data_IF_337464951753
#
_entry.id   IF_337464951753
#
_cell.length_a   1.000
_cell.length_b   1.000
_cell.length_c   1.000
_cell.angle_alpha   90.00
_cell.angle_beta   90.00
_cell.angle_gamma   90.00
#
_symmetry.space_group_name_H-M   'P 1'
#
loop_
_entity.id
_entity.type
_entity.pdbx_description
1 polymer ?
#
# COMPACT_ATOMS: atom_id res chain seq x y z
N UNK A 1 -13.79 -38.10 -6.12
CA UNK A 1 -12.73 -37.31 -6.56
C UNK A 1 -12.03 -36.93 -5.40
N UNK A 2 -10.38 -37.51 -5.42
CA UNK A 2 -9.80 -36.80 -4.49
C UNK A 2 -9.01 -35.91 -4.43
N UNK A 3 -8.84 -34.32 -3.82
CA UNK A 3 -7.95 -33.59 -3.96
C UNK A 3 -7.17 -33.69 -2.80
N UNK A 4 -5.46 -33.05 -3.29
CA UNK A 4 -4.53 -33.28 -2.36
C UNK A 4 -3.98 -31.68 -2.22
N UNK A 5 -3.89 -31.33 -0.99
CA UNK A 5 -3.38 -30.22 -0.55
C UNK A 5 -1.57 -30.06 -0.59
N UNK A 6 -0.96 -29.04 -1.16
CA UNK A 6 0.12 -29.38 -0.94
C UNK A 6 1.04 -27.84 -0.74
N UNK A 7 1.44 -27.25 0.80
CA UNK A 7 2.04 -26.95 0.79
C UNK A 7 3.53 -26.23 0.30
N UNK A 8 4.18 -25.15 0.22
CA UNK A 8 5.65 -24.99 0.14
C UNK A 8 6.53 -26.05 0.97
N UNK A 9 7.66 -26.51 0.64
CA UNK A 9 8.44 -26.95 1.01
C UNK A 9 9.60 -25.90 1.44
N UNK A 10 9.42 -25.39 2.75
CA UNK A 10 10.32 -24.51 3.40
C UNK A 10 11.63 -25.20 3.10
N UNK A 11 12.55 -24.80 2.12
CA UNK A 11 13.72 -25.16 2.34
C UNK A 11 14.44 -24.30 3.52
N UNK A 12 14.70 -24.82 4.98
CA UNK A 12 15.44 -24.25 6.01
C UNK A 12 16.84 -24.22 5.20
N UNK A 13 17.44 -23.60 4.28
CA UNK A 13 18.35 -22.70 4.26
C UNK A 13 18.98 -21.84 5.51
N UNK A 14 19.37 -22.83 6.66
CA UNK A 14 20.45 -22.03 7.65
C UNK A 14 21.62 -21.50 6.85
N UNK A 15 21.75 -20.54 6.46
CA UNK A 15 22.83 -19.57 6.52
C UNK A 15 23.00 -19.21 7.99
N UNK A 16 23.81 -19.12 8.85
CA UNK A 16 24.33 -18.72 9.49
C UNK A 16 25.59 -17.65 8.78
N UNK A 17 25.28 -16.17 8.44
CA UNK A 17 26.14 -15.32 8.17
C UNK A 17 26.64 -14.66 9.29
N UNK A 18 27.97 -14.59 9.93
CA UNK A 18 28.29 -13.79 10.71
C UNK A 18 28.47 -12.19 10.97
N UNK A 19 27.96 -11.62 12.27
CA UNK A 19 28.04 -10.33 12.34
C UNK A 19 29.21 -9.88 11.83
N UNK A 20 28.93 -8.29 11.17
CA UNK A 20 30.17 -7.49 10.70
C UNK A 20 29.81 -6.16 10.39
N UNK A 21 29.88 -4.89 11.38
CA UNK A 21 29.73 -3.65 11.46
C UNK A 21 28.88 -2.87 10.62
N UNK A 22 28.07 -2.36 11.58
CA UNK A 22 27.18 -1.18 11.18
C UNK A 22 27.90 0.11 10.12
N UNK A 23 27.15 -0.03 9.56
CA UNK A 23 27.26 1.07 8.52
C UNK A 23 26.27 2.78 8.37
N UNK A 24 27.20 3.83 9.06
CA UNK A 24 26.88 5.11 9.25
C UNK A 24 27.24 5.87 8.60
N UNK A 25 25.94 6.26 7.42
CA UNK A 25 25.99 6.80 6.33
C UNK A 25 27.44 8.53 6.92
N UNK A 26 28.22 9.02 6.53
CA UNK A 26 29.19 9.76 6.42
C UNK A 26 28.15 10.86 5.86
N UNK A 27 27.82 12.17 6.55
CA UNK A 27 27.61 12.94 6.22
C UNK A 27 28.83 14.11 5.91
N UNK A 28 28.84 14.10 4.42
CA UNK A 28 29.83 15.09 4.19
C UNK A 28 29.94 16.39 4.02
N UNK A 29 29.78 17.23 5.44
CA UNK A 29 30.04 18.33 5.48
C UNK A 29 30.51 19.53 4.33
N UNK A 30 30.17 19.68 3.43
CA UNK A 30 30.97 21.44 2.84
C UNK A 30 30.63 22.35 3.48
N UNK A 31 31.53 23.12 3.69
CA UNK A 31 31.35 24.73 3.99
C UNK A 31 30.83 25.78 3.31
N UNK A 32 30.45 26.40 3.60
CA UNK A 32 29.36 27.31 3.42
C UNK A 32 29.83 28.85 2.66
N UNK A 33 29.20 29.01 1.64
CA UNK A 33 29.31 30.44 0.67
C UNK A 33 29.62 31.54 1.20
N UNK A 34 30.53 32.27 0.75
CA UNK A 34 30.54 33.58 1.39
C UNK A 34 29.83 34.48 1.44
N UNK A 35 29.44 35.48 2.63
CA UNK A 35 28.74 36.32 2.58
C UNK A 35 29.62 37.63 1.97
N UNK A 36 28.69 38.74 1.12
CA UNK A 36 28.87 39.94 1.14
C UNK A 36 28.76 41.16 1.91
N UNK A 37 28.93 42.02 2.22
CA UNK A 37 28.06 42.72 3.26
C UNK A 37 27.07 44.04 2.75
N UNK A 38 25.60 44.15 3.78
CA UNK A 38 25.11 44.69 3.74
C UNK A 38 24.71 45.36 4.51
N UNK A 39 25.45 46.57 4.89
CA UNK A 39 25.05 47.56 6.14
C UNK A 39 23.82 48.17 6.40
N UNK A 40 23.69 48.54 7.56
CA UNK A 40 22.27 48.42 8.38
C UNK A 40 21.93 50.37 8.45
N UNK A 41 20.95 50.17 8.28
CA UNK A 41 20.34 51.86 9.00
C UNK A 41 19.68 51.92 10.18
N UNK A 42 20.33 52.47 11.42
CA UNK A 42 19.61 52.97 12.23
C UNK A 42 18.52 52.93 12.42
N UNK A 43 17.54 52.81 13.51
CA UNK A 43 16.77 52.81 15.07
C UNK A 43 16.88 54.30 14.91
N UNK A 44 16.22 55.06 15.59
CA UNK A 44 16.15 55.66 16.44
C UNK A 44 14.70 55.98 17.87
N UNK A 45 15.28 55.87 19.29
CA UNK A 45 14.67 55.66 20.39
C UNK A 45 13.26 56.68 20.28
N UNK A 46 12.40 55.90 21.40
CA UNK A 46 11.16 56.31 22.05
C UNK A 46 11.38 57.60 22.91
N UNK A 47 9.71 58.16 23.16
CA UNK A 47 9.84 58.30 24.22
C UNK A 47 8.25 58.56 24.72
N UNK A 48 7.89 57.67 25.45
CA UNK A 48 6.98 57.98 26.95
C UNK A 48 5.43 57.43 26.91
N UNK A 49 5.13 57.84 28.04
CA UNK A 49 3.65 57.25 28.36
C UNK A 49 2.35 57.41 29.12
N UNK A 50 1.23 56.74 29.00
CA UNK A 50 0.39 56.68 30.12
C UNK A 50 -1.24 57.61 29.04
N UNK A 51 -1.69 56.02 29.80
CA UNK A 51 -2.86 56.22 30.70
C UNK A 51 -3.45 54.80 30.86
N UNK A 52 -3.88 54.85 32.07
CA UNK A 52 -5.09 53.43 32.88
C UNK A 52 -6.08 54.14 32.65
N UNK A 53 -7.04 52.98 32.03
CA UNK A 53 -8.70 53.37 32.38
C UNK A 53 -9.37 51.44 32.60
N UNK A 54 -9.50 51.43 33.72
CA UNK A 54 -10.35 50.43 33.75
C UNK A 54 -11.63 49.64 33.93
N UNK A 55 -11.92 48.30 34.10
CA UNK A 55 -12.81 47.25 34.21
C UNK A 55 -14.01 47.53 32.97
N UNK A 56 -14.80 46.64 32.57
CA UNK A 56 -14.71 45.17 33.38
C UNK A 56 -14.39 43.45 32.65
N UNK A 57 -14.56 43.48 33.41
CA UNK A 57 -14.56 41.67 33.35
C UNK A 57 -16.12 40.89 32.87
N UNK A 58 -16.04 41.01 31.66
CA UNK A 58 -17.23 39.79 31.53
C UNK A 58 -16.82 38.63 29.68
N UNK A 59 -17.20 37.47 29.91
CA UNK A 59 -17.46 36.70 28.83
C UNK A 59 -15.71 36.12 28.13
N UNK A 60 -15.57 35.51 28.65
CA UNK A 60 -14.63 34.07 28.50
C UNK A 60 -15.45 33.56 27.41
N UNK A 61 -16.13 33.85 26.23
CA UNK A 61 -16.75 32.89 25.11
C UNK A 61 -15.82 33.30 23.77
N UNK A 62 -14.65 33.03 24.01
CA UNK A 62 -13.52 32.72 22.53
C UNK A 62 -14.35 30.82 22.54
N UNK A 63 -15.26 30.97 21.68
CA UNK A 63 -15.79 29.92 21.25
C UNK A 63 -14.63 28.72 20.63
N UNK A 64 -14.83 27.86 21.30
CA UNK A 64 -13.22 26.99 20.65
C UNK A 64 -13.04 27.01 18.62
N UNK A 65 -12.20 27.70 18.77
CA UNK A 65 -11.50 27.70 16.92
C UNK A 65 -11.74 25.60 16.97
N UNK A 66 -12.49 25.45 16.54
CA UNK A 66 -12.52 23.97 15.81
C UNK A 66 -11.30 24.00 14.92
N UNK A 67 -10.10 23.35 15.30
CA UNK A 67 -8.70 23.00 14.48
C UNK A 67 -9.50 21.73 13.56
N UNK A 68 -10.00 22.34 12.47
CA UNK A 68 -10.78 21.17 11.23
C UNK A 68 -9.06 20.37 11.46
N UNK A 69 -9.07 19.04 11.80
CA UNK A 69 -7.24 18.38 11.53
C UNK A 69 -7.79 18.14 9.93
N UNK A 70 -6.54 17.71 9.52
CA UNK A 70 -5.96 17.98 8.62
C UNK A 70 -4.84 16.91 8.16
N UNK A 71 -5.03 16.41 7.07
CA UNK A 71 -4.06 15.69 6.30
C UNK A 71 -3.06 16.47 5.25
N UNK A 72 -1.37 16.28 5.54
CA UNK A 72 -0.65 16.60 4.80
C UNK A 72 0.41 15.81 3.75
N UNK A 73 0.19 16.23 2.40
CA UNK A 73 0.78 15.17 1.74
C UNK A 73 1.98 16.29 1.09
N UNK A 74 3.41 15.15 1.18
CA UNK A 74 5.07 16.00 0.86
C UNK A 74 5.41 15.42 -0.24
N UNK A 75 5.95 15.88 -1.02
CA UNK A 75 6.93 15.73 -2.00
C UNK A 75 8.21 15.92 -1.61
N UNK A 76 8.97 14.86 -2.17
CA UNK A 76 10.30 14.23 -1.43
C UNK A 76 11.63 15.60 -2.14
N UNK A 77 11.28 15.98 -3.14
CA UNK A 77 12.39 16.89 -3.82
C UNK A 77 12.20 18.21 -3.84
N UNK A 78 11.05 18.96 -3.52
CA UNK A 78 11.01 20.45 -3.80
C UNK A 78 10.37 21.02 -2.50
N UNK A 79 10.17 20.34 -1.58
CA UNK A 79 9.09 20.69 -0.48
C UNK A 79 7.61 21.52 -0.16
N UNK A 80 7.52 20.85 -1.73
CA UNK A 80 5.93 20.94 -1.81
C UNK A 80 4.96 20.43 -0.62
N UNK A 81 4.36 20.72 -0.11
CA UNK A 81 3.11 20.23 0.96
C UNK A 81 1.89 20.92 0.45
N UNK A 82 0.98 19.94 0.69
CA UNK A 82 -0.81 20.14 0.45
C UNK A 82 -1.30 19.95 1.41
N UNK A 83 -2.09 20.55 2.35
CA UNK A 83 -2.90 20.16 3.65
C UNK A 83 -4.64 19.83 3.21
N UNK A 84 -4.82 18.70 3.76
CA UNK A 84 -6.74 18.57 3.33
C UNK A 84 -7.31 18.71 4.39
N UNK A 85 -8.11 19.24 4.79
CA UNK A 85 -9.16 19.23 6.05
C UNK A 85 -10.17 17.50 5.91
N UNK A 86 -9.84 17.29 6.87
CA UNK A 86 -10.81 15.96 6.95
C UNK A 86 -12.04 15.96 7.68
N UNK A 87 -13.18 15.54 7.23
CA UNK A 87 -14.73 15.04 8.07
C UNK A 87 -14.57 13.92 8.91
N UNK A 88 -15.52 13.46 9.80
CA UNK A 88 -16.00 12.26 10.00
C UNK A 88 -17.54 11.81 9.26
N UNK A 89 -17.19 10.55 8.79
CA UNK A 89 -18.23 9.99 8.25
C UNK A 89 -19.56 9.87 8.92
N UNK A 90 -20.70 10.40 8.57
CA UNK A 90 -22.22 10.20 9.17
C UNK A 90 -22.26 9.00 9.67
N UNK A 91 -23.60 8.81 10.41
CA UNK A 91 -24.06 6.82 10.70
C UNK A 91 -24.49 6.62 10.17
N UNK A 92 -25.15 7.17 8.41
CA UNK A 92 -25.70 6.41 7.44
C UNK A 92 -24.46 6.16 6.50
N UNK A 93 -23.81 7.18 6.32
CA UNK A 93 -22.42 6.67 5.62
C UNK A 93 -21.48 5.92 6.09
N UNK A 94 -21.66 5.37 7.30
CA UNK A 94 -20.74 4.17 8.55
C UNK A 94 -21.50 2.89 8.44
N UNK A 95 -22.26 3.01 7.53
CA UNK A 95 -23.45 1.67 8.04
C UNK A 95 -23.33 1.23 6.34
N UNK A 96 -23.63 2.43 5.21
CA UNK A 96 -23.82 1.80 3.85
C UNK A 96 -22.94 1.80 2.73
N UNK A 97 -21.90 2.86 2.89
CA UNK A 97 -21.21 3.05 1.87
C UNK A 97 -19.66 2.92 2.51
N UNK A 98 -19.40 3.41 3.83
CA UNK A 98 -17.66 2.69 4.61
C UNK A 98 -17.96 1.92 5.90
N UNK A 99 -18.83 0.58 5.29
CA UNK A 99 -18.64 -0.30 6.37
C UNK A 99 -17.83 -1.09 6.61
N UNK A 100 -16.80 -0.69 6.93
CA UNK A 100 -15.24 -1.54 7.29
C UNK A 100 -15.80 -2.67 8.23
N UNK A 101 -15.08 -4.31 7.84
CA UNK A 101 -15.32 -4.62 9.00
C UNK A 101 -14.47 -4.96 9.90
N UNK A 102 -14.51 -4.91 11.10
CA UNK A 102 -13.69 -4.96 12.46
C UNK A 102 -13.03 -5.86 12.55
N UNK A 103 -11.74 -6.04 12.29
CA UNK A 103 -10.72 -7.07 12.55
C UNK A 103 -10.33 -8.15 13.77
N UNK A 104 -11.37 -7.30 14.98
CA UNK A 104 -11.26 -8.36 16.30
C UNK A 104 -12.48 -8.66 16.07
N UNK A 105 -13.50 -8.43 15.40
CA UNK A 105 -14.81 -9.06 15.74
C UNK A 105 -15.09 -10.72 14.62
N UNK A 106 -14.51 -9.84 13.46
CA UNK A 106 -14.31 -11.02 12.18
C UNK A 106 -13.84 -12.01 12.30
N UNK A 107 -14.40 -13.42 12.80
CA UNK A 107 -14.44 -14.67 12.08
C UNK A 107 -13.30 -14.86 11.26
N UNK A 108 -13.21 -14.73 10.06
CA UNK A 108 -12.84 -14.61 9.37
C UNK A 108 -11.90 -13.66 8.80
N UNK A 109 -11.17 -13.08 9.97
CA UNK A 109 -10.03 -12.30 9.63
C UNK A 109 -8.61 -12.83 9.33
N UNK A 110 -7.98 -12.55 8.39
CA UNK A 110 -6.60 -13.68 8.48
C UNK A 110 -5.60 -13.16 9.42
N UNK A 111 -5.50 -14.56 10.50
CA UNK A 111 -4.52 -14.37 11.67
C UNK A 111 -3.16 -14.01 11.63
N UNK A 112 -2.94 -14.16 9.89
CA UNK A 112 -1.37 -13.70 10.12
C UNK A 112 -0.91 -11.88 9.78
N UNK A 113 -2.39 -11.36 9.10
CA UNK A 113 -2.49 -9.97 8.93
C UNK A 113 -2.13 -9.29 10.45
N UNK A 114 -1.50 -8.37 9.96
CA UNK A 114 -1.30 -7.19 11.89
C UNK A 114 -2.35 -6.64 11.74
N UNK A 115 -3.16 -6.82 12.89
CA UNK A 115 -4.53 -6.29 13.09
C UNK A 115 -4.40 -4.45 13.82
N UNK A 116 -3.23 -4.29 13.39
CA UNK A 116 -2.92 -2.61 13.62
C UNK A 116 -3.00 -2.04 12.57
N UNK A 117 -2.69 -2.72 11.58
CA UNK A 117 -3.12 -2.10 10.15
C UNK A 117 -4.33 -2.21 9.47
N UNK A 118 -5.20 -2.93 9.97
CA UNK A 118 -6.74 -3.09 9.64
C UNK A 118 -7.56 -2.26 10.40
N UNK A 119 -7.38 -0.97 11.39
CA UNK A 119 -8.09 -0.19 11.75
C UNK A 119 -9.32 0.38 11.23
N UNK A 120 -10.67 0.82 11.79
CA UNK A 120 -11.18 1.28 11.09
C UNK A 120 -10.88 2.48 10.80
N UNK A 121 -10.86 3.47 9.81
CA UNK A 121 -10.71 4.81 9.73
C UNK A 121 -12.31 5.60 10.12
N UNK A 122 -11.58 6.81 10.73
CA UNK A 122 -13.02 7.59 11.58
C UNK A 122 -12.69 8.72 10.45
N UNK A 123 -11.48 9.48 10.07
CA UNK A 123 -11.84 10.62 9.51
C UNK A 123 -11.04 10.43 7.75
N UNK A 124 -12.06 11.23 6.60
CA UNK A 124 -11.73 11.16 5.52
C UNK A 124 -11.51 12.82 4.91
N UNK A 125 -11.03 12.94 3.77
CA UNK A 125 -11.27 13.51 2.62
C UNK A 125 -12.74 13.71 2.24
N UNK A 126 -13.52 14.93 2.03
CA UNK A 126 -15.02 15.17 1.60
C UNK A 126 -14.69 15.15 0.32
N UNK A 127 -14.79 14.43 -0.89
CA UNK A 127 -14.17 14.29 -2.12
C UNK A 127 -15.37 15.59 -3.02
N UNK A 128 -16.35 15.88 -2.32
CA UNK A 128 -17.74 17.15 -3.19
C UNK A 128 -17.21 18.55 -2.52
N UNK A 129 -16.14 18.43 -1.46
CA UNK A 129 -15.72 19.63 -0.84
C UNK A 129 -14.36 19.67 -1.78
N UNK A 130 -13.48 19.16 -1.93
CA UNK A 130 -12.04 18.76 -2.87
C UNK A 130 -11.84 18.77 -4.22
N UNK A 131 -11.59 19.80 -4.89
CA UNK A 131 -11.17 19.88 -6.28
C UNK A 131 -10.78 18.69 -6.92
N UNK A 132 -11.26 17.93 -7.95
CA UNK A 132 -10.51 17.15 -9.12
C UNK A 132 -9.47 17.27 -9.50
N UNK A 133 -9.05 18.14 -9.46
CA UNK A 133 -7.61 18.99 -9.65
C UNK A 133 -6.53 19.21 -8.92
N UNK A 134 -6.86 19.49 -7.19
CA UNK A 134 -6.16 19.48 -5.84
C UNK A 134 -4.61 18.83 -6.54
N UNK A 135 -3.76 19.06 -6.18
CA UNK A 135 -2.26 18.29 -6.11
C UNK A 135 -1.95 18.07 -4.92
N UNK A 136 -2.22 16.59 -4.76
CA UNK A 136 -1.24 16.33 -3.42
C UNK A 136 0.17 16.03 -2.99
N UNK A 137 0.80 16.28 -3.94
CA UNK A 137 2.15 16.42 -4.49
C UNK A 137 2.65 16.74 -5.39
N UNK A 138 3.68 17.22 -6.29
CA UNK A 138 3.91 17.91 -7.47
C UNK A 138 3.38 17.26 -8.64
N UNK A 139 3.00 16.00 -8.58
CA UNK A 139 2.68 15.07 -10.11
C UNK A 139 0.97 14.60 -9.80
N UNK A 140 1.01 13.91 -8.41
CA UNK A 140 -0.62 13.44 -8.64
C UNK A 140 -1.13 14.77 -7.78
N UNK A 141 -2.76 14.88 -8.22
CA UNK A 141 -4.00 15.01 -7.69
C UNK A 141 -5.12 14.46 -7.67
N UNK A 142 -5.63 14.73 -7.25
CA UNK A 142 -6.95 14.03 -6.06
C UNK A 142 -7.50 13.13 -7.27
N UNK A 143 -8.16 13.12 -8.21
CA UNK A 143 -8.61 12.54 -9.21
C UNK A 143 -7.54 11.34 -9.80
N UNK A 144 -6.69 11.39 -9.52
CA UNK A 144 -5.44 10.16 -9.99
C UNK A 144 -6.12 9.14 -8.75
N UNK A 145 -6.10 9.07 -7.44
CA UNK A 145 -5.93 8.26 -6.60
C UNK A 145 -7.47 8.48 -5.75
N UNK A 146 -8.37 9.24 -5.81
CA UNK A 146 -9.55 9.49 -5.23
C UNK A 146 -11.13 9.95 -5.85
N UNK A 147 -11.60 9.17 -6.42
CA UNK A 147 -12.25 9.54 -7.49
C UNK A 147 -13.91 9.52 -6.83
N UNK A 148 -14.90 10.40 -7.19
CA UNK A 148 -16.30 10.77 -6.91
C UNK A 148 -16.98 9.33 -7.10
N UNK A 149 -16.64 8.61 -8.33
CA UNK A 149 -17.36 7.02 -8.31
C UNK A 149 -17.40 6.60 -7.83
N UNK A 150 -16.25 6.15 -6.94
CA UNK A 150 -15.82 5.33 -5.93
C UNK A 150 -16.07 5.33 -4.41
N UNK A 151 -16.41 6.70 -4.37
CA UNK A 151 -17.08 6.79 -3.14
C UNK A 151 -17.00 8.45 -2.87
N UNK A 152 -17.76 9.18 -2.27
CA UNK A 152 -17.92 10.52 -1.60
C UNK A 152 -16.72 10.82 -0.88
N UNK A 153 -16.31 10.19 0.15
CA UNK A 153 -14.87 10.25 1.35
C UNK A 153 -14.19 9.38 0.56
N UNK A 154 -13.27 9.45 0.69
CA UNK A 154 -11.99 9.15 0.99
C UNK A 154 -10.90 9.08 1.71
N UNK A 155 -9.83 8.28 2.00
CA UNK A 155 -8.62 8.68 2.34
C UNK A 155 -7.36 7.72 1.76
N UNK A 156 -6.28 8.33 1.89
CA UNK A 156 -4.79 7.88 0.76
C UNK A 156 -3.71 8.28 1.86
N UNK A 157 -2.95 7.05 1.54
CA UNK A 157 -2.00 7.03 3.06
C UNK A 157 -1.03 8.15 2.64
N UNK A 158 -0.32 9.26 3.41
CA UNK A 158 0.56 10.39 2.78
C UNK A 158 1.70 9.52 2.66
N UNK A 159 2.59 8.53 3.17
CA UNK A 159 3.55 8.01 3.16
C UNK A 159 3.55 6.86 1.87
N UNK A 160 2.32 5.89 1.54
CA UNK A 160 2.29 5.49 -0.12
C UNK A 160 2.45 6.60 -1.05
N UNK A 161 1.69 7.83 -1.06
CA UNK A 161 1.86 8.91 -2.13
C UNK A 161 3.23 9.45 -1.85
N UNK A 162 4.11 9.49 -0.79
CA UNK A 162 5.15 9.91 -0.48
C UNK A 162 6.63 9.02 -1.53
N UNK A 163 6.01 7.78 -1.13
CA UNK A 163 6.87 6.53 -2.24
C UNK A 163 6.83 6.57 -3.78
N UNK A 164 5.24 6.76 -4.06
CA UNK A 164 5.02 6.62 -5.26
C UNK A 164 5.26 8.19 -6.01
N UNK A 165 5.31 9.27 -5.54
CA UNK A 165 5.90 10.17 -6.01
C UNK A 165 6.81 9.96 -6.14
N UNK A 166 7.90 9.79 -5.45
CA UNK A 166 9.54 9.38 -5.32
C UNK A 166 9.74 8.35 -6.56
N UNK A 167 9.25 7.36 -6.34
CA UNK A 167 9.05 6.01 -7.85
C UNK A 167 9.27 7.03 -9.21
N UNK A 168 8.10 7.98 -8.87
CA UNK A 168 8.08 8.96 -10.10
C UNK A 168 9.31 9.43 -10.69
N UNK A 169 10.12 10.04 -9.66
CA UNK A 169 10.99 11.19 -9.81
C UNK A 169 12.09 10.25 -10.06
N UNK A 170 12.18 9.03 -9.65
CA UNK A 170 13.88 8.08 -9.79
C UNK A 170 13.52 7.34 -11.11
N UNK A 171 12.26 7.16 -11.66
CA UNK A 171 11.85 6.85 -13.22
C UNK A 171 12.06 7.62 -14.13
N UNK A 172 12.07 8.82 -13.67
CA UNK A 172 12.18 10.31 -14.48
C UNK A 172 10.56 9.94 -15.19
N UNK A 173 9.41 9.66 -15.13
CA UNK A 173 8.33 9.09 -16.21
C UNK A 173 7.15 9.24 -15.31
N UNK A 174 6.26 9.12 -16.16
CA UNK A 174 4.84 9.38 -15.93
C UNK A 174 4.62 8.34 -15.42
N UNK A 175 3.86 7.94 -13.90
CA UNK A 175 3.05 7.07 -13.32
C UNK A 175 1.81 7.31 -13.53
N UNK A 176 1.13 5.96 -13.92
CA UNK A 176 -0.02 6.00 -14.29
C UNK A 176 -0.94 5.39 -13.69
N UNK A 177 -2.07 5.79 -12.75
CA UNK A 177 -2.65 4.98 -11.81
C UNK A 177 -4.10 4.65 -12.47
N UNK A 178 -4.22 3.15 -12.19
CA UNK A 178 -5.39 2.72 -12.48
C UNK A 178 -6.40 2.82 -11.22
N UNK A 179 -5.91 2.31 -10.14
CA UNK A 179 -7.01 2.54 -8.85
C UNK A 179 -6.18 2.90 -7.86
N UNK A 180 -6.27 3.19 -7.09
CA UNK A 180 -5.98 3.47 -5.72
C UNK A 180 -6.79 3.37 -4.46
N UNK A 181 -7.61 4.45 -3.72
CA UNK A 181 -8.86 4.58 -3.00
C UNK A 181 -9.93 3.90 -3.15
N UNK A 182 -10.14 2.61 -2.76
CA UNK A 182 -11.97 2.34 -2.78
C UNK A 182 -12.52 2.35 -1.59
N UNK A 183 -13.93 2.68 -1.63
CA UNK A 183 -14.44 2.93 -0.06
C UNK A 183 -15.31 1.58 -0.54
N UNK A 184 -15.61 0.74 1.20
CA UNK A 184 -16.34 -0.33 1.10
C UNK A 184 -17.54 -0.88 0.12
N UNK A 185 -18.18 0.01 0.06
CA UNK A 185 -19.40 -0.51 -0.70
C UNK A 185 -18.93 -0.55 -1.89
N UNK A 186 -17.72 0.04 -2.63
CA UNK A 186 -17.41 0.01 -4.19
C UNK A 186 -16.51 -0.90 -4.11
N UNK A 187 -15.36 -1.72 -3.51
CA UNK A 187 -14.62 -2.63 -3.50
C UNK A 187 -15.42 -4.08 -3.50
N UNK A 188 -16.76 -4.03 -2.44
CA UNK A 188 -17.65 -5.06 -2.76
C UNK A 188 -18.18 -4.82 -3.72
N UNK A 189 -19.08 -4.13 -4.52
CA UNK A 189 -19.43 -3.77 -5.56
C UNK A 189 -18.57 -4.73 -7.20
N UNK A 190 -17.83 -4.58 -6.99
CA UNK A 190 -16.34 -4.77 -8.17
C UNK A 190 -16.00 -6.37 -7.75
N UNK A 191 -16.51 -6.91 -6.68
CA UNK A 191 -15.87 -8.04 -6.35
C UNK A 191 -14.32 -8.07 -5.68
N UNK A 192 -14.00 -7.27 -5.24
CA UNK A 192 -12.58 -6.49 -4.50
C UNK A 192 -12.43 -7.59 -3.18
N UNK A 193 -11.02 -7.88 -2.53
CA UNK A 193 -11.03 -8.77 -1.27
C UNK A 193 -11.81 -8.01 -0.14
N UNK A 194 -12.28 -8.95 1.04
CA UNK A 194 -12.86 -8.49 2.07
C UNK A 194 -11.88 -7.24 2.94
N UNK A 195 -10.37 -7.88 2.60
CA UNK A 195 -9.67 -6.79 3.32
C UNK A 195 -8.72 -6.23 2.87
N UNK A 196 -9.19 -5.79 1.51
CA UNK A 196 -8.60 -4.73 0.47
C UNK A 196 -7.62 -3.67 0.91
N UNK A 197 -6.15 -3.51 0.72
CA UNK A 197 -5.86 -2.61 1.20
C UNK A 197 -5.88 -1.21 0.27
N UNK A 198 -6.71 -1.21 -0.94
CA UNK A 198 -7.26 -0.31 -1.66
C UNK A 198 -8.42 0.22 -0.51
N UNK A 199 -9.02 -0.10 0.32
CA UNK A 199 -9.82 0.55 1.04
C UNK A 199 -9.23 0.91 2.14
N UNK A 200 -7.81 0.56 2.69
CA UNK A 200 -6.83 1.44 3.36
C UNK A 200 -5.97 2.24 2.95
N UNK A 201 -6.32 2.62 2.03
CA UNK A 201 -5.66 4.26 1.45
C UNK A 201 -4.05 4.07 1.05
N UNK A 202 -3.85 2.88 1.24
CA UNK A 202 -1.88 2.45 0.96
C UNK A 202 -1.95 1.18 0.02
N UNK A 203 -2.64 1.01 -1.25
CA UNK A 203 -2.64 0.15 -2.27
C UNK A 203 -2.73 1.42 -3.51
N UNK A 204 -2.17 0.86 -4.53
CA UNK A 204 -1.72 1.50 -5.88
C UNK A 204 -1.83 0.37 -6.95
N UNK A 205 -2.78 0.54 -7.78
CA UNK A 205 -2.42 -0.33 -9.17
C UNK A 205 -2.09 0.72 -9.96
N UNK A 206 -0.93 0.44 -10.75
CA UNK A 206 -0.56 1.33 -11.74
C UNK A 206 0.83 0.46 -12.44
N UNK A 207 0.63 1.23 -13.39
CA UNK A 207 1.63 1.39 -15.15
C UNK A 207 2.61 2.05 -15.09
N UNK A 208 3.89 2.33 -15.95
CA UNK A 208 4.68 3.28 -16.20
C UNK A 208 5.09 2.75 -17.79
N UNK A 209 4.71 3.91 -18.67
CA UNK A 209 5.32 3.70 -20.26
C UNK A 209 6.77 3.20 -20.08
N UNK A 210 6.89 2.26 -20.95
CA UNK A 210 8.61 1.97 -21.55
C UNK A 210 8.75 1.09 -20.42
N UNK A 211 8.33 0.68 -19.34
CA UNK A 211 8.47 0.47 -18.34
C UNK A 211 8.08 -1.20 -18.16
N UNK A 212 8.91 -2.25 -18.25
CA UNK A 212 8.04 -3.74 -18.03
C UNK A 212 7.03 -3.57 -16.58
N UNK A 213 6.64 -3.88 -16.55
CA UNK A 213 5.29 -4.84 -15.39
C UNK A 213 6.29 -5.60 -14.44
N UNK A 214 7.48 -6.19 -14.82
CA UNK A 214 7.98 -6.75 -14.07
C UNK A 214 9.24 -6.32 -13.59
N UNK A 215 9.56 -5.36 -14.01
CA UNK A 215 11.18 -4.16 -13.47
C UNK A 215 10.16 -3.07 -12.83
N UNK A 216 8.99 -2.85 -12.90
CA UNK A 216 8.11 -2.83 -11.83
C UNK A 216 8.19 -3.09 -10.45
N UNK A 217 7.92 -4.33 -10.38
CA UNK A 217 8.03 -5.07 -9.14
C UNK A 217 8.88 -4.80 -8.42
N UNK A 218 10.48 -4.65 -8.71
CA UNK A 218 11.84 -4.19 -8.31
C UNK A 218 11.36 -2.75 -7.67
N UNK A 219 10.74 -1.66 -8.38
CA UNK A 219 10.90 -0.71 -8.16
C UNK A 219 9.98 -0.50 -6.58
N UNK A 220 8.80 -1.45 -6.83
CA UNK A 220 7.93 -1.07 -5.64
C UNK A 220 8.33 -1.72 -4.41
N UNK A 221 9.45 -2.59 -4.26
CA UNK A 221 9.94 -3.21 -3.24
C UNK A 221 11.60 -2.57 -2.91
N UNK A 222 11.79 -1.59 -3.84
CA UNK A 222 13.29 0.00 -3.73
C UNK A 222 12.27 0.92 -2.85
N UNK A 223 11.37 1.09 -3.06
CA UNK A 223 10.29 2.23 -2.91
C UNK A 223 9.85 1.73 -1.37
N UNK A 224 9.86 0.88 -0.70
CA UNK A 224 9.21 0.35 0.50
C UNK A 224 8.12 -0.09 0.78
N UNK A 225 7.24 -0.40 -0.59
CA UNK A 225 5.90 -1.79 -0.63
C UNK A 225 6.31 -2.81 0.30
N UNK A 226 5.34 -3.12 0.94
CA UNK A 226 4.98 -4.40 1.98
C UNK A 226 5.04 -5.71 0.77
N UNK A 227 3.82 -5.10 -0.17
CA UNK A 227 3.39 -6.51 -1.37
C UNK A 227 3.82 -6.10 -2.63
N UNK A 228 3.60 -6.86 -3.44
CA UNK A 228 3.07 -6.57 -4.79
C UNK A 228 2.39 -7.62 -5.18
N UNK A 229 1.76 -7.54 -6.50
CA UNK A 229 0.77 -8.20 -7.63
C UNK A 229 1.01 -7.88 -9.10
N UNK A 230 2.12 -8.66 -9.86
CA UNK A 230 2.07 -8.66 -11.17
C UNK A 230 0.24 -9.08 -11.79
N UNK A 231 0.07 -7.97 -12.22
CA UNK A 231 -1.65 -8.54 -13.67
C UNK A 231 -0.77 -7.99 -14.93
N UNK A 232 -2.23 -8.51 -15.49
CA UNK A 232 -1.32 -8.37 -17.69
C UNK A 232 -1.32 -6.98 -17.62
N UNK A 233 -2.06 -5.97 -16.99
CA UNK A 233 -2.35 -4.49 -17.54
C UNK A 233 -1.29 -3.77 -16.60
N UNK A 234 -1.52 -3.75 -15.42
CA UNK A 234 -0.40 -3.31 -14.31
C UNK A 234 0.06 -4.03 -13.14
N UNK A 235 0.61 -2.95 -11.93
CA UNK A 235 1.43 -3.86 -11.14
C UNK A 235 0.27 -3.43 -9.90
N UNK A 236 0.14 -4.01 -8.68
CA UNK A 236 -0.23 -3.65 -7.82
C UNK A 236 0.98 -3.80 -6.60
N UNK A 237 0.53 -2.42 -5.92
CA UNK A 237 1.57 -1.96 -4.88
C UNK A 237 0.96 -1.43 -3.41
N UNK A 238 1.21 -2.50 -2.41
CA UNK A 238 0.63 -2.06 -1.11
C UNK A 238 1.81 -1.66 -0.19
N UNK A 239 1.77 -0.52 0.92
CA UNK A 239 2.51 0.32 1.85
C UNK A 239 2.14 -0.28 2.76
N UNK A 240 1.35 -1.50 3.13
CA UNK A 240 0.66 -2.15 4.44
C UNK A 240 1.75 -1.95 5.81
N UNK A 241 2.99 -2.22 5.56
CA UNK A 241 3.83 -1.74 6.49
C UNK A 241 4.65 -0.27 7.05
N UNK A 242 3.62 0.38 6.60
CA UNK A 242 4.15 2.08 7.00
C UNK A 242 2.86 1.67 8.09
N UNK A 243 3.21 3.05 8.96
CA UNK A 243 1.97 3.87 10.35
C UNK A 243 0.85 4.50 9.56
N UNK A 244 0.08 3.60 10.39
CA UNK A 244 -1.48 4.37 9.87
C UNK A 244 -1.25 6.00 10.55
N UNK A 245 -1.60 6.79 9.39
CA UNK A 245 -1.70 8.11 9.81
C UNK A 245 -2.97 8.86 10.63
N UNK A 246 -2.43 9.65 11.89
CA UNK A 246 -3.23 10.06 12.63
C UNK A 246 -4.11 11.23 11.78
N UNK A 247 -4.40 11.27 10.56
CA UNK A 247 -5.12 12.61 10.26
C UNK A 247 -6.48 11.58 9.74
N UNK A 248 -6.05 10.09 9.92
CA UNK A 248 -7.35 9.31 9.64
C UNK A 248 -7.49 8.34 10.10
N UNK A 249 -6.72 7.92 11.44
CA UNK A 249 -7.11 7.10 12.09
C UNK A 249 -7.38 7.69 13.79
N UNK A 250 -8.22 6.72 15.09
CA UNK A 250 -7.74 7.25 15.86
C UNK A 250 -6.59 6.42 17.01
N UNK A 251 -5.64 7.70 17.78
CA UNK A 251 -4.78 6.45 18.39
C UNK A 251 -3.41 6.29 17.92
N UNK A 252 -2.46 6.15 18.68
CA UNK A 252 -0.69 5.97 17.96
C UNK A 252 -1.02 4.82 17.50
N UNK A 253 -0.61 4.15 16.53
CA UNK A 253 -0.17 2.51 16.25
C UNK A 253 1.20 2.69 16.88
N UNK A 254 1.39 2.06 17.67
CA UNK A 254 2.00 1.26 18.88
C UNK A 254 2.09 -0.20 18.75
N UNK A 255 3.67 -0.60 18.03
CA UNK A 255 4.45 -1.83 17.59
C UNK A 255 4.22 -2.13 16.61
N UNK A 256 4.49 -1.71 15.70
CA UNK A 256 3.95 -2.07 13.95
C UNK A 256 5.16 -3.54 14.03
N UNK A 257 4.60 -4.83 13.78
CA UNK A 257 5.06 -6.25 13.09
C UNK A 257 6.15 -6.18 12.20
N UNK A 258 6.73 -5.41 11.67
CA UNK A 258 7.33 -5.63 10.01
C UNK A 258 6.99 -7.15 10.00
N UNK A 259 6.32 -7.48 9.14
CA UNK A 259 6.25 -9.25 8.79
C UNK A 259 6.74 -9.01 6.79
N UNK A 260 7.42 -10.42 6.82
CA UNK A 260 8.08 -10.70 5.73
C UNK A 260 6.66 -11.15 4.86
N UNK A 261 5.94 -10.35 4.13
CA UNK A 261 5.22 -10.22 3.46
C UNK A 261 5.25 -11.28 2.24
N UNK A 262 6.20 -11.30 1.59
CA UNK A 262 6.60 -12.25 0.52
C UNK A 262 6.49 -13.95 1.32
N UNK A 263 7.59 -13.71 2.11
CA UNK A 263 7.33 -15.14 3.05
C UNK A 263 6.08 -15.26 3.84
N UNK A 264 5.29 -14.30 4.23
CA UNK A 264 4.13 -15.08 4.68
C UNK A 264 3.18 -15.45 3.53
N UNK A 265 3.18 -15.14 2.50
CA UNK A 265 1.96 -14.92 1.27
C UNK A 265 2.71 -16.53 0.71
N UNK A 266 3.89 -17.00 0.80
CA UNK A 266 4.56 -17.95 0.37
C UNK A 266 4.14 -19.00 1.34
N UNK A 267 4.03 -19.15 2.69
CA UNK A 267 3.82 -19.84 3.94
C UNK A 267 2.30 -20.29 3.74
N UNK A 268 1.60 -19.07 3.26
CA UNK A 268 0.30 -19.32 3.65
C UNK A 268 -0.78 -19.84 2.68
N UNK A 269 0.30 -20.08 1.31
CA UNK A 269 -0.25 -20.24 -0.15
C UNK A 269 -0.48 -21.89 -0.58
N UNK A 270 -0.96 -22.78 -1.18
CA UNK A 270 -0.88 -23.87 -1.47
C UNK A 270 -0.63 -24.12 -2.84
N UNK A 271 -0.30 -25.55 -3.82
CA UNK A 271 -0.86 -25.97 -4.39
C UNK A 271 -2.29 -27.12 -4.17
N UNK A 272 -3.68 -26.95 -5.03
CA UNK A 272 -4.58 -27.54 -5.19
C UNK A 272 -4.06 -28.65 -6.37
N UNK A 273 -4.37 -29.72 -6.15
CA UNK A 273 -4.34 -31.25 -6.85
C UNK A 273 -5.17 -31.88 -6.59
N UNK A 274 -6.44 -31.36 -7.77
CA UNK A 274 -7.52 -32.73 -7.90
C UNK A 274 -7.15 -33.95 -8.90
N UNK A 275 -7.01 -35.23 -8.25
CA UNK A 275 -6.47 -36.09 -9.36
C UNK A 275 -7.73 -36.83 -9.70
N UNK A 276 -7.97 -36.65 -10.95
CA UNK A 276 -8.26 -37.68 -12.23
C UNK A 276 -7.87 -38.62 -13.20
N UNK A 277 -8.45 -39.49 -13.73
CA UNK A 277 -8.14 -40.89 -13.78
C UNK A 277 -6.84 -40.99 -14.30
N UNK A 278 -6.71 -40.07 -15.32
CA UNK A 278 -5.14 -39.89 -16.41
C UNK A 278 -4.96 -38.30 -16.45
N UNK A 279 -5.29 -37.82 -15.79
CA UNK A 279 -5.10 -36.61 -15.37
C UNK A 279 -4.88 -35.46 -14.43
N UNK A 280 -3.95 -34.84 -13.66
CA UNK A 280 -4.03 -33.98 -12.66
C UNK A 280 -4.37 -32.78 -13.26
N UNK A 281 -5.12 -32.20 -12.45
CA UNK A 281 -5.50 -30.44 -12.80
C UNK A 281 -4.91 -29.79 -11.23
N UNK A 282 -4.39 -28.80 -11.71
CA UNK A 282 -3.20 -28.09 -10.57
C UNK A 282 -3.98 -26.68 -10.93
N UNK A 283 -4.07 -26.07 -9.17
CA UNK A 283 -4.82 -24.59 -9.40
C UNK A 283 -3.94 -24.12 -8.12
N UNK A 284 -3.97 -22.85 -7.55
CA UNK A 284 -3.61 -22.35 -6.05
C UNK A 284 -4.61 -21.75 -5.33
N UNK A 285 -4.30 -22.05 -4.45
CA UNK A 285 -5.03 -21.20 -3.29
C UNK A 285 -4.38 -20.35 -2.37
N UNK A 286 -4.51 -19.43 -2.54
CA UNK A 286 -3.66 -17.97 -1.25
C UNK A 286 -4.73 -17.06 -1.50
N UNK A 287 -4.72 -16.26 0.02
CA UNK A 287 -5.66 -14.98 0.73
C UNK A 287 -5.03 -13.95 -0.23
N UNK A 288 -3.98 -14.15 -0.52
CA UNK A 288 -3.05 -12.36 -0.83
C UNK A 288 -3.88 -11.23 -2.68
N UNK A 289 -4.62 -12.47 -2.85
CA UNK A 289 -5.18 -12.00 -3.93
C UNK A 289 -6.18 -11.00 -3.72
N UNK A 290 -6.16 -9.43 -4.20
CA UNK A 290 -6.99 -8.32 -4.04
C UNK A 290 -8.09 -8.03 -4.43
N UNK A 291 -8.26 -8.88 -5.43
CA UNK A 291 -9.90 -8.97 -6.53
C UNK A 291 -9.61 -10.20 -6.70
N UNK A 292 -11.00 -10.75 -7.15
CA UNK A 292 -11.13 -12.03 -8.23
C UNK A 292 -11.03 -11.93 -9.76
N UNK A 293 -10.07 -10.97 -9.91
CA UNK A 293 -9.52 -11.01 -11.81
C UNK A 293 -8.87 -11.68 -11.86
N UNK A 294 -9.23 -12.34 -13.35
CA UNK A 294 -8.83 -12.84 -14.21
C UNK A 294 -7.03 -12.46 -14.64
N UNK A 295 -6.92 -11.56 -14.69
CA UNK A 295 -5.48 -11.03 -15.12
C UNK A 295 -4.42 -11.13 -14.39
N UNK A 296 -4.57 -11.51 -12.75
CA UNK A 296 -3.20 -11.98 -12.41
C UNK A 296 -2.70 -13.03 -13.22
N UNK A 297 -0.95 -12.62 -12.90
CA UNK A 297 0.06 -13.71 -13.69
C UNK A 297 0.04 -14.77 -12.99
N UNK A 298 -0.18 -15.85 -13.64
CA UNK A 298 0.23 -17.24 -12.95
C UNK A 298 1.01 -17.69 -13.83
N UNK A 299 2.42 -18.04 -13.20
CA UNK A 299 3.85 -18.85 -14.64
C UNK A 299 3.50 -20.22 -14.00
N UNK A 300 3.57 -21.40 -14.35
CA UNK A 300 3.79 -22.75 -14.20
C UNK A 300 5.10 -22.95 -14.58
N UNK A 301 5.91 -23.65 -14.32
CA UNK A 301 7.07 -24.18 -14.64
C UNK A 301 7.16 -25.50 -14.48
N UNK A 302 6.45 -26.66 -15.62
CA UNK A 302 6.60 -27.52 -15.38
C UNK A 302 7.78 -28.65 -15.82
N UNK A 303 8.52 -29.41 -15.01
CA UNK A 303 9.86 -29.96 -15.63
C UNK A 303 9.69 -31.45 -15.78
N UNK A 304 9.82 -32.65 -16.68
CA UNK A 304 9.69 -33.52 -16.60
C UNK A 304 10.65 -34.13 -18.19
N UNK A 305 11.12 -35.23 -18.07
CA UNK A 305 12.02 -36.06 -18.93
C UNK A 305 13.37 -34.49 -18.79
N UNK A 306 13.72 -33.79 -17.94
CA UNK A 306 14.57 -32.72 -17.81
C UNK A 306 14.54 -31.57 -19.34
N UNK A 307 12.93 -31.71 -19.17
CA UNK A 307 11.98 -30.74 -20.73
C UNK A 307 11.11 -30.22 -19.65
N UNK A 308 11.49 -28.81 -19.59
CA UNK A 308 10.76 -28.15 -19.02
C UNK A 308 9.41 -26.66 -19.84
N UNK A 309 8.02 -27.58 -19.40
CA UNK A 309 7.49 -26.13 -20.17
C UNK A 309 6.50 -25.01 -19.29
N UNK A 310 6.23 -24.16 -20.02
CA UNK A 310 5.77 -22.65 -19.34
C UNK A 310 4.05 -22.56 -19.26
N UNK A 311 3.52 -22.87 -18.35
CA UNK A 311 2.04 -22.39 -18.92
C UNK A 311 1.53 -21.05 -18.02
N UNK A 312 0.74 -20.32 -18.88
CA UNK A 312 -0.43 -18.95 -18.14
C UNK A 312 -1.49 -18.76 -17.72
N UNK A 313 -1.59 -19.60 -16.92
CA UNK A 313 -2.90 -20.07 -16.80
C UNK A 313 -3.54 -20.45 -14.86
N UNK A 314 -4.26 -19.71 -14.26
CA UNK A 314 -4.72 -19.81 -13.00
C UNK A 314 -4.91 -21.14 -12.70
N UNK A 315 -5.11 -22.46 -13.73
CA UNK A 315 -4.90 -23.96 -13.83
C UNK A 315 -4.50 -24.09 -14.84
N UNK A 316 -3.87 -25.25 -14.25
CA UNK A 316 -3.58 -26.20 -15.49
C UNK A 316 -3.55 -27.45 -15.73
N UNK A 317 -3.33 -28.99 -16.59
CA UNK A 317 -4.09 -29.78 -16.32
C UNK A 317 -2.88 -30.52 -17.10
N UNK A 318 -2.39 -31.92 -16.20
CA UNK A 318 -0.76 -32.25 -16.66
C UNK A 318 -1.65 -33.96 -16.98
N UNK A 319 -0.83 -34.34 -18.14
CA UNK A 319 -1.32 -35.88 -17.77
C UNK A 319 -0.34 -36.84 -16.69
N UNK A 320 -0.85 -38.06 -16.67
CA UNK A 320 -0.46 -38.77 -15.46
C UNK A 320 0.79 -39.56 -16.31
N UNK A 321 1.59 -40.11 -15.80
CA UNK A 321 3.12 -41.15 -16.28
C UNK A 321 3.36 -41.72 -15.67
N UNK A 322 2.79 -43.05 -15.24
CA UNK A 322 2.86 -44.02 -14.48
C UNK A 322 4.90 -44.31 -13.93
N UNK A 323 5.58 -43.82 -13.83
CA UNK A 323 7.23 -43.88 -13.68
C UNK A 323 7.82 -43.07 -14.09
N UNK A 324 7.35 -41.71 -13.44
CA UNK A 324 8.19 -40.51 -13.66
C UNK A 324 8.17 -39.11 -13.04
N UNK A 325 8.86 -38.54 -12.60
CA UNK A 325 8.74 -37.24 -11.56
C UNK A 325 8.32 -36.10 -12.50
N UNK A 326 7.58 -35.76 -11.77
CA UNK A 326 7.66 -33.98 -12.42
C UNK A 326 8.22 -33.14 -11.28
N UNK A 327 8.92 -32.02 -11.52
CA UNK A 327 9.28 -30.93 -11.04
C UNK A 327 8.48 -30.15 -11.30
N UNK A 328 7.52 -29.22 -10.43
CA UNK A 328 6.76 -27.93 -10.64
C UNK A 328 6.83 -26.25 -9.74
N UNK A 329 7.09 -25.86 -10.47
CA UNK A 329 7.16 -24.70 -10.17
C UNK A 329 5.77 -23.47 -10.20
N UNK A 330 5.33 -23.03 -9.21
CA UNK A 330 4.21 -22.34 -9.66
C UNK A 330 4.73 -20.70 -9.05
N UNK A 331 4.89 -19.22 -9.70
CA UNK A 331 4.92 -18.07 -9.72
C UNK A 331 3.70 -17.73 -9.64
N UNK A 332 3.24 -17.15 -8.49
CA UNK A 332 1.19 -16.06 -8.37
C UNK A 332 1.76 -14.50 -8.13
N UNK A 333 1.54 -14.34 -9.69
CA UNK A 333 1.84 -12.40 -9.57
C UNK A 333 3.17 -12.08 -9.42
N UNK A 334 4.43 -12.68 -9.33
CA UNK A 334 5.79 -12.74 -8.95
C UNK A 334 6.13 -12.65 -7.70
N UNK A 335 5.47 -12.46 -6.85
CA UNK A 335 5.67 -12.34 -5.13
C UNK A 335 5.42 -13.53 -4.67
N UNK A 336 4.50 -14.45 -4.84
CA UNK A 336 4.13 -15.64 -4.66
C UNK A 336 4.74 -17.13 -5.60
N UNK A 337 5.90 -18.12 -4.61
CA UNK A 337 6.14 -18.81 -5.19
C UNK A 337 6.17 -20.56 -4.48
N UNK A 338 5.70 -21.29 -5.45
CA UNK A 338 4.97 -22.51 -5.15
C UNK A 338 5.95 -23.87 -5.40
N UNK A 339 6.32 -25.06 -4.78
CA UNK A 339 7.19 -26.24 -5.43
C UNK A 339 6.85 -27.20 -5.12
N UNK A 340 6.32 -27.77 -6.42
CA UNK A 340 5.93 -29.32 -5.28
C UNK A 340 6.36 -30.62 -6.67
N UNK A 341 6.95 -32.02 -5.78
CA UNK A 341 7.41 -32.89 -6.49
C UNK A 341 6.26 -33.82 -6.65
N UNK A 342 6.09 -34.07 -7.69
CA UNK A 342 4.67 -35.55 -7.93
C UNK A 342 5.69 -36.69 -8.79
#
# INVERSE_FOLDING_TARGET
MNVKTYFPLLLCASLMVACGKGFQPKFHSNQPLKKSPETPPTEPQNPNPGKEDNIPEDSNDLGSISETLKVCYFSPNDNHENCLSVVEADDDQKQNEYNYKDPQQSINFPTHFDINQYLIPKYYLDLKATPKNTKLTTNFQVEELMQLHKGDLALFSPDALFYIQKMREDLNRAVHIHSAFRGPAYNQSIGGATWSRHMYGDAIDFHVNEVSIKELAEYCTEHGAAFYQIYKTHIHCDWRNTPLNEGFYEGPVKNQKFINLKELAQSQSSIQIQDRKNKWQLSVQTEFVEDEDSDLIYEWEVTYKNKTKIYSSPTIQLNKHKSEHYHIKVTVGGSIELEIKL
#
